data_IF_448916311610
#
_entry.id   IF_448916311610
#
_cell.length_a   1.000
_cell.length_b   1.000
_cell.length_c   1.000
_cell.angle_alpha   90.00
_cell.angle_beta   90.00
_cell.angle_gamma   90.00
#
_symmetry.space_group_name_H-M   'P 1'
#
loop_
_entity.id
_entity.type
_entity.pdbx_description
1 polymer ?
#
# COMPACT_ATOMS: atom_id res chain seq x y z
N UNK A 1 29.09 6.67 12.38
CA UNK A 1 28.43 6.22 10.87
C UNK A 1 27.35 6.43 10.29
N UNK A 2 27.49 7.87 10.32
CA UNK A 2 26.00 8.25 9.71
C UNK A 2 25.60 8.25 7.78
N UNK A 3 24.89 7.31 8.30
CA UNK A 3 24.57 6.57 6.59
C UNK A 3 23.71 7.88 5.95
N UNK A 4 24.29 8.67 5.26
CA UNK A 4 23.74 9.41 4.24
C UNK A 4 21.80 9.57 4.45
N UNK A 5 21.51 10.32 5.29
CA UNK A 5 19.84 10.45 5.44
C UNK A 5 19.87 11.55 4.56
N UNK A 6 18.87 11.08 2.76
CA UNK A 6 18.66 12.27 2.03
C UNK A 6 17.36 13.34 2.73
N UNK A 7 17.95 14.42 3.52
CA UNK A 7 17.03 15.63 3.70
C UNK A 7 16.21 16.07 3.00
N UNK A 8 15.60 15.64 1.53
CA UNK A 8 15.15 15.69 0.51
C UNK A 8 13.51 14.99 0.48
N UNK A 9 14.42 13.47 0.33
CA UNK A 9 13.43 12.55 1.22
C UNK A 9 12.31 12.10 2.23
N UNK A 10 13.11 12.95 3.38
CA UNK A 10 13.15 12.91 4.88
C UNK A 10 11.99 13.79 5.21
N UNK A 11 12.46 15.32 4.66
CA UNK A 11 11.06 16.34 4.04
C UNK A 11 10.00 16.20 3.44
N UNK A 12 10.27 15.04 2.78
CA UNK A 12 8.96 14.92 1.79
C UNK A 12 8.06 14.03 2.49
N UNK A 13 8.63 13.17 3.10
CA UNK A 13 7.80 12.12 4.28
C UNK A 13 7.26 12.82 4.97
N UNK A 14 7.73 13.81 6.17
CA UNK A 14 7.37 14.34 7.11
C UNK A 14 6.21 15.51 6.51
N UNK A 15 6.22 15.84 4.80
CA UNK A 15 5.10 16.83 4.43
C UNK A 15 3.83 15.76 4.70
N UNK A 16 3.57 14.65 4.53
CA UNK A 16 2.60 13.45 4.99
C UNK A 16 2.04 13.68 5.89
N UNK A 17 0.78 14.41 6.42
CA UNK A 17 0.47 14.22 7.76
C UNK A 17 -0.48 12.79 7.68
N UNK A 18 -0.37 12.50 6.55
CA UNK A 18 -1.64 11.33 6.54
C UNK A 18 -0.66 10.15 7.01
N UNK A 19 0.42 10.11 6.76
CA UNK A 19 1.60 9.07 7.54
C UNK A 19 1.87 8.88 8.92
N UNK A 20 2.25 7.98 9.65
CA UNK A 20 2.09 7.98 10.95
C UNK A 20 3.60 7.83 11.13
N UNK A 21 3.89 6.58 10.18
CA UNK A 21 5.47 6.33 10.27
C UNK A 21 5.99 6.26 8.60
N UNK A 22 7.03 6.42 7.99
CA UNK A 22 7.75 6.06 6.82
C UNK A 22 9.23 5.55 6.89
N UNK A 23 9.77 4.56 6.15
CA UNK A 23 10.95 4.02 6.05
C UNK A 23 11.16 3.89 4.74
N UNK A 24 11.89 4.67 3.82
CA UNK A 24 12.64 4.21 2.85
C UNK A 24 13.70 3.82 2.50
N UNK A 25 14.38 2.15 2.52
CA UNK A 25 15.31 1.49 2.35
C UNK A 25 15.84 0.79 1.04
N UNK A 26 17.45 0.55 0.63
CA UNK A 26 17.53 -0.39 -0.30
C UNK A 26 17.51 -1.52 -0.21
N UNK A 27 17.62 -2.54 -1.15
CA UNK A 27 17.90 -4.06 -1.21
C UNK A 27 18.80 -4.67 -0.62
N UNK A 28 19.67 -3.80 -0.01
CA UNK A 28 20.71 -3.73 0.62
C UNK A 28 20.67 -3.34 2.37
N UNK A 29 19.44 -3.04 2.52
CA UNK A 29 19.09 -3.01 3.69
C UNK A 29 19.38 -1.60 4.80
N UNK A 30 20.09 -0.77 3.57
CA UNK A 30 20.56 0.22 3.79
C UNK A 30 19.60 1.70 3.79
N UNK A 31 19.00 1.93 4.85
CA UNK A 31 17.92 2.85 5.08
C UNK A 31 18.63 4.18 4.47
N UNK A 32 17.63 4.43 3.17
CA UNK A 32 17.91 6.07 2.87
C UNK A 32 17.13 7.40 3.50
N UNK A 33 15.58 7.11 4.65
CA UNK A 33 15.14 8.13 4.86
C UNK A 33 14.58 7.73 5.73
N UNK A 34 13.98 7.74 7.28
CA UNK A 34 13.32 7.22 8.06
C UNK A 34 12.70 8.24 8.83
N UNK A 35 11.34 8.53 8.82
CA UNK A 35 10.39 8.97 9.93
C UNK A 35 10.36 8.10 11.02
N UNK A 36 10.51 7.25 11.47
CA UNK A 36 10.85 6.33 12.45
C UNK A 36 11.88 5.43 11.83
N UNK A 37 12.69 5.02 13.48
CA UNK A 37 13.81 4.40 12.82
C UNK A 37 13.42 2.89 13.11
N UNK A 38 13.48 1.91 12.64
CA UNK A 38 13.04 0.57 12.26
C UNK A 38 13.84 -0.35 13.66
N UNK A 39 13.34 -1.76 13.88
CA UNK A 39 14.94 -2.10 14.98
C UNK A 39 15.96 -2.70 13.92
N UNK A 40 16.89 -3.11 14.61
CA UNK A 40 17.77 -3.73 13.20
C UNK A 40 17.07 -5.56 13.57
N UNK A 41 17.53 -5.79 12.23
CA UNK A 41 16.86 -7.07 11.62
C UNK A 41 15.42 -6.80 10.70
N UNK A 42 14.87 -6.31 11.17
CA UNK A 42 13.40 -5.58 10.66
C UNK A 42 13.57 -5.50 8.94
N UNK A 43 14.41 -4.81 8.28
CA UNK A 43 14.74 -4.17 6.97
C UNK A 43 14.97 -5.61 6.48
N UNK A 44 15.47 -6.40 7.09
CA UNK A 44 16.13 -8.34 6.48
C UNK A 44 15.19 -8.75 6.34
N UNK A 45 14.02 -9.01 7.35
CA UNK A 45 12.23 -9.34 7.27
C UNK A 45 11.88 -8.53 5.86
N UNK A 46 11.88 -7.36 5.79
CA UNK A 46 10.82 -6.41 5.02
C UNK A 46 11.43 -6.86 3.30
N UNK A 47 12.87 -7.27 3.15
CA UNK A 47 13.18 -7.61 2.00
C UNK A 47 12.61 -9.21 1.58
N UNK A 48 12.72 -10.14 2.68
CA UNK A 48 12.45 -11.46 2.46
C UNK A 48 10.72 -11.45 2.26
N UNK A 49 9.81 -10.69 3.16
CA UNK A 49 8.61 -10.28 2.60
C UNK A 49 8.29 -10.79 0.68
N UNK A 50 8.75 -10.00 0.02
CA UNK A 50 9.06 -10.66 -1.49
C UNK A 50 9.67 -11.45 -1.89
N UNK A 51 10.37 -12.89 -1.54
CA UNK A 51 10.49 -13.84 -1.86
C UNK A 51 9.63 -15.05 -1.70
N UNK A 52 8.57 -14.80 -0.84
CA UNK A 52 7.84 -15.92 -0.42
C UNK A 52 6.57 -15.30 -0.38
N UNK A 53 5.00 -15.51 -1.16
CA UNK A 53 3.87 -14.64 -0.73
C UNK A 53 3.57 -16.00 0.32
N UNK A 54 3.55 -17.10 0.29
CA UNK A 54 2.64 -17.79 1.44
C UNK A 54 3.08 -18.07 2.23
N UNK A 55 4.72 -17.64 2.71
CA UNK A 55 5.00 -17.42 4.09
C UNK A 55 5.04 -16.25 4.43
N UNK A 56 4.93 -14.84 3.66
CA UNK A 56 4.19 -13.50 4.33
C UNK A 56 2.78 -13.23 4.40
N UNK A 57 2.23 -14.13 4.00
CA UNK A 57 0.06 -14.44 4.25
C UNK A 57 0.11 -14.76 5.61
N UNK A 58 1.15 -16.04 5.94
CA UNK A 58 1.08 -17.14 6.95
C UNK A 58 1.59 -15.91 8.23
N UNK A 59 3.22 -15.39 8.08
CA UNK A 59 3.46 -14.82 9.19
C UNK A 59 3.19 -13.48 9.49
N UNK A 60 2.85 -12.55 8.30
CA UNK A 60 2.34 -10.99 8.54
C UNK A 60 4.07 -10.74 8.82
N UNK A 61 3.50 -8.96 8.43
CA UNK A 61 4.73 -8.17 8.82
C UNK A 61 4.68 -7.91 9.62
N UNK A 62 6.34 -7.64 10.79
CA UNK A 62 6.52 -7.42 11.88
C UNK A 62 6.81 -5.66 12.13
N UNK A 63 6.82 -4.63 12.60
CA UNK A 63 7.09 -3.68 12.78
C UNK A 63 7.19 -2.80 13.99
N UNK A 64 8.75 -2.71 14.76
CA UNK A 64 8.76 -1.78 15.91
C UNK A 64 8.09 -2.68 16.96
N UNK A 65 8.68 -3.63 16.81
CA UNK A 65 7.76 -5.26 17.61
C UNK A 65 6.41 -5.66 17.89
N UNK A 66 5.40 -5.15 16.90
CA UNK A 66 4.35 -4.95 16.15
C UNK A 66 3.51 -5.95 15.09
N UNK A 67 3.15 -7.16 15.41
CA UNK A 67 2.49 -7.73 14.00
C UNK A 67 1.48 -7.15 13.64
N UNK A 68 1.44 -7.36 12.31
CA UNK A 68 0.53 -6.48 11.24
C UNK A 68 0.15 -7.96 10.15
N UNK A 69 -1.27 -8.25 10.42
CA UNK A 69 -1.86 -9.45 9.41
C UNK A 69 -1.88 -8.77 8.20
N UNK A 70 -1.01 -9.94 6.79
CA UNK A 70 -1.28 -9.12 5.46
C UNK A 70 -2.50 -9.42 4.98
N UNK A 71 -3.16 -8.39 4.38
CA UNK A 71 -4.38 -8.36 4.08
C UNK A 71 -4.44 -8.60 2.34
N UNK A 72 -3.57 -8.00 1.70
CA UNK A 72 -3.22 -8.43 0.25
C UNK A 72 -1.84 -8.31 -0.33
N UNK A 73 -1.54 -9.22 -1.13
CA UNK A 73 0.25 -9.86 -1.24
C UNK A 73 -0.43 -9.32 -2.98
N UNK A 74 0.20 -8.28 -3.49
CA UNK A 74 0.01 -7.65 -5.02
C UNK A 74 1.24 -7.17 -5.30
N UNK A 75 2.69 -7.62 -5.82
CA UNK A 75 3.55 -7.19 -6.31
C UNK A 75 3.12 -6.38 -7.23
N UNK A 76 3.84 -5.24 -7.03
CA UNK A 76 5.14 -4.63 -6.39
C UNK A 76 4.64 -4.02 -4.49
N UNK A 77 2.98 -4.15 -4.42
CA UNK A 77 2.61 -3.39 -3.54
C UNK A 77 2.22 -4.93 -2.03
N UNK A 78 2.79 -4.45 -0.99
CA UNK A 78 1.90 -5.59 0.21
C UNK A 78 1.53 -4.44 1.37
N UNK A 79 -0.41 -4.79 1.54
CA UNK A 79 -0.31 -3.88 2.77
C UNK A 79 -1.17 -4.92 3.71
N UNK A 80 -0.74 -4.99 4.79
CA UNK A 80 -1.33 -5.40 6.05
C UNK A 80 -2.63 -3.83 7.16
N UNK A 81 -3.05 -5.06 8.24
CA UNK A 81 -3.44 -4.15 9.22
C UNK A 81 -3.29 -4.60 10.24
N UNK A 82 -3.07 -4.11 11.69
CA UNK A 82 -3.36 -4.68 12.85
C UNK A 82 -4.55 -3.74 13.75
N UNK A 83 -5.07 -4.38 14.33
CA UNK A 83 -6.00 -4.00 15.73
C UNK A 83 -7.16 -4.76 16.02
N UNK A 84 -7.45 -4.12 16.93
CA UNK A 84 -9.14 -5.15 17.51
C UNK A 84 -9.81 -4.27 17.02
N UNK A 85 -10.90 -4.79 16.52
CA UNK A 85 -12.07 -4.03 15.56
C UNK A 85 -13.17 -3.70 16.94
N UNK A 86 -12.72 -4.57 18.16
CA UNK A 86 -13.56 -4.50 19.59
C UNK A 86 -13.22 -3.02 19.88
N UNK A 87 -12.00 -2.61 19.51
CA UNK A 87 -11.08 -1.33 20.68
C UNK A 87 -11.13 -0.22 19.68
N UNK A 88 -11.33 -0.60 18.65
CA UNK A 88 -11.50 0.95 17.52
C UNK A 88 -10.14 1.55 17.28
N UNK A 89 -8.87 0.79 17.72
CA UNK A 89 -7.74 0.94 17.47
C UNK A 89 -7.56 0.19 16.33
N UNK A 90 -7.27 0.97 15.00
CA UNK A 90 -6.86 0.57 13.66
C UNK A 90 -5.57 0.92 12.78
N UNK A 91 -4.56 0.37 12.85
CA UNK A 91 -3.26 0.86 12.47
C UNK A 91 -3.06 -0.13 11.21
N UNK A 92 -3.18 0.19 9.70
CA UNK A 92 -2.06 -0.29 8.66
C UNK A 92 -1.03 0.12 8.13
N UNK A 93 -0.71 -0.92 7.70
CA UNK A 93 1.06 -1.40 7.23
C UNK A 93 0.75 -1.22 5.58
N UNK A 94 2.02 -0.65 5.14
CA UNK A 94 1.80 -0.52 3.40
C UNK A 94 3.57 -0.32 3.09
N UNK A 95 3.53 -1.51 2.08
CA UNK A 95 4.97 -1.40 1.69
C UNK A 95 5.06 -1.50 0.24
N UNK A 96 5.76 -0.69 -0.74
CA UNK A 96 5.74 -0.93 -2.07
C UNK A 96 7.10 -0.79 -2.55
N UNK A 97 7.83 -1.58 -3.35
CA UNK A 97 8.71 -1.68 -3.99
C UNK A 97 8.76 -1.22 -4.94
N UNK A 98 9.78 -0.22 -5.22
CA UNK A 98 10.27 0.35 -6.58
C UNK A 98 11.36 -0.55 -7.28
N UNK A 99 11.05 -0.97 -8.47
CA UNK A 99 11.83 -1.88 -8.56
C UNK A 99 12.66 -1.29 -9.97
N UNK A 100 12.56 0.00 -10.64
CA UNK A 100 13.40 0.63 -11.00
C UNK A 100 14.66 1.41 -10.40
N UNK A 101 14.15 1.55 -9.30
CA UNK A 101 15.64 2.28 -8.63
C UNK A 101 15.78 0.99 -6.88
N UNK A 102 15.26 -0.22 -7.17
CA UNK A 102 15.58 -1.00 -5.80
C UNK A 102 15.73 -0.63 -4.70
N UNK A 103 14.51 -0.24 -4.52
CA UNK A 103 14.07 0.66 -3.38
C UNK A 103 12.67 0.73 -2.66
N UNK A 104 12.81 0.13 -1.20
CA UNK A 104 11.40 -0.10 -0.79
C UNK A 104 11.22 0.91 0.26
N UNK A 105 10.33 1.03 0.00
CA UNK A 105 9.06 2.20 0.96
C UNK A 105 7.87 1.59 1.81
N UNK A 106 8.34 1.56 3.09
CA UNK A 106 7.34 1.22 4.37
C UNK A 106 6.72 2.25 4.60
N UNK A 107 5.47 2.31 4.68
CA UNK A 107 4.25 3.38 5.27
C UNK A 107 3.60 2.84 6.81
N UNK A 108 3.16 3.72 8.26
CA UNK A 108 2.13 2.98 8.61
C UNK A 108 1.43 3.96 8.82
N UNK A 109 -0.25 4.09 8.93
CA UNK A 109 -0.99 5.15 9.20
C UNK A 109 -2.29 4.48 9.76
N UNK A 110 -2.67 5.43 10.55
CA UNK A 110 -4.11 4.96 11.91
C UNK A 110 -4.84 5.74 11.35
N UNK A 111 -6.27 5.14 12.18
CA UNK A 111 -7.19 5.99 11.53
C UNK A 111 -7.69 7.09 11.89
N UNK A 112 -7.90 8.24 11.49
CA UNK A 112 -9.34 8.35 10.48
C UNK A 112 -8.20 7.57 8.82
N UNK A 113 -7.15 8.24 8.98
CA UNK A 113 -6.78 7.34 7.69
C UNK A 113 -7.22 6.02 7.23
N UNK A 114 -7.18 6.11 5.82
CA UNK A 114 -7.26 4.35 5.36
C UNK A 114 -6.15 4.16 4.29
N UNK A 115 -6.09 2.82 3.75
CA UNK A 115 -5.11 2.48 3.31
C UNK A 115 -5.64 3.37 1.52
N UNK A 116 -6.55 3.52 1.81
CA UNK A 116 -7.09 4.01 -0.04
C UNK A 116 -6.55 5.19 0.06
N UNK A 117 -6.03 5.92 0.67
CA UNK A 117 -5.53 7.39 0.67
C UNK A 117 -4.22 7.28 0.94
N UNK A 118 -3.59 6.36 2.09
CA UNK A 118 -2.11 6.22 1.96
C UNK A 118 -1.30 5.75 1.05
N UNK A 119 -2.21 4.42 0.43
CA UNK A 119 -1.41 3.92 -0.81
C UNK A 119 -1.42 4.32 -1.97
N UNK A 120 -2.10 5.18 -2.45
CA UNK A 120 -1.92 5.71 -3.62
C UNK A 120 -1.03 7.28 -3.29
N UNK A 121 -0.98 7.50 -2.44
CA UNK A 121 0.08 8.67 -1.77
C UNK A 121 1.54 8.18 -1.81
N UNK A 122 1.95 6.91 -1.22
CA UNK A 122 3.08 6.14 -1.63
C UNK A 122 3.70 5.63 -3.05
N UNK A 123 2.95 5.32 -3.49
CA UNK A 123 2.73 5.08 -5.04
C UNK A 123 3.18 6.34 -5.66
N UNK A 124 2.60 7.66 -5.57
CA UNK A 124 3.16 8.85 -6.01
C UNK A 124 4.40 8.82 -5.78
N UNK A 125 4.30 9.14 -4.21
CA UNK A 125 6.14 9.70 -3.66
C UNK A 125 6.73 8.67 -4.17
N UNK A 126 6.86 7.29 -4.18
CA UNK A 126 7.76 6.29 -5.01
C UNK A 126 8.42 6.84 -6.52
N UNK A 127 7.33 7.19 -7.27
CA UNK A 127 7.35 7.87 -8.58
C UNK A 127 8.05 8.89 -8.50
N UNK A 128 7.54 9.86 -7.92
CA UNK A 128 8.05 11.55 -7.54
C UNK A 128 9.35 11.39 -6.77
N UNK A 129 9.75 10.84 -5.97
CA UNK A 129 11.12 10.67 -5.23
C UNK A 129 12.33 9.71 -6.44
N UNK A 130 11.73 8.74 -6.66
CA UNK A 130 12.69 7.41 -6.65
C UNK A 130 12.43 7.20 -7.85
N UNK A 131 11.28 7.11 -9.36
CA UNK A 131 10.91 6.74 -10.51
C UNK A 131 10.93 7.99 -11.51
N UNK A 132 11.63 8.71 -11.89
CA UNK A 132 11.62 9.58 -13.18
C UNK A 132 11.35 8.60 -14.50
N UNK A 133 10.04 8.04 -14.27
CA UNK A 133 9.98 7.93 -16.06
C UNK A 133 9.05 6.88 -15.12
N UNK A 134 7.75 7.53 -15.96
CA UNK A 134 5.87 6.44 -16.78
C UNK A 134 5.26 5.91 -15.70
N UNK A 135 4.25 7.39 -15.86
CA UNK A 135 2.84 6.95 -15.46
C UNK A 135 2.16 6.91 -14.58
N UNK A 136 1.77 8.64 -14.04
CA UNK A 136 0.36 8.64 -13.54
C UNK A 136 -0.59 7.76 -14.39
N UNK A 137 -1.40 6.79 -14.03
CA UNK A 137 -2.58 6.79 -14.48
C UNK A 137 -3.70 7.82 -13.87
N UNK A 138 -3.95 8.47 -14.55
CA UNK A 138 -4.85 9.44 -14.45
C UNK A 138 -6.54 8.98 -14.32
N UNK A 139 -6.96 7.74 -14.57
CA UNK A 139 -8.29 6.83 -14.02
C UNK A 139 -8.21 7.19 -12.89
N UNK A 140 -7.63 7.09 -11.83
CA UNK A 140 -8.45 6.86 -10.39
C UNK A 140 -9.01 7.90 -9.68
N UNK A 141 -9.78 8.95 -10.29
CA UNK A 141 -11.10 9.23 -10.41
C UNK A 141 -11.96 10.27 -11.05
N UNK A 142 -12.87 9.80 -11.66
CA UNK A 142 -14.02 10.45 -12.03
C UNK A 142 -14.79 9.78 -11.31
N UNK A 143 -15.39 11.01 -10.53
CA UNK A 143 -16.67 9.74 -9.58
C UNK A 143 -17.53 9.31 -10.95
N UNK A 144 -18.07 8.02 -10.78
CA UNK A 144 -18.99 8.00 -12.09
C UNK A 144 -20.45 7.95 -11.45
N UNK A 145 -21.15 8.78 -12.53
CA UNK A 145 -22.31 9.12 -12.33
C UNK A 145 -22.89 8.18 -12.78
N UNK A 146 -22.83 7.35 -13.07
CA UNK A 146 -23.67 6.02 -13.54
C UNK A 146 -23.86 4.91 -12.31
N UNK A 147 -24.53 5.28 -11.07
CA UNK A 147 -25.20 4.38 -9.91
C UNK A 147 -26.47 4.71 -10.30
N UNK A 148 -26.78 3.95 -12.12
CA UNK A 148 -28.33 3.58 -12.34
C UNK A 148 -28.40 2.95 -13.50
N UNK A 149 -27.60 2.39 -13.98
CA UNK A 149 -27.59 1.18 -15.18
C UNK A 149 -27.52 -0.16 -15.19
N UNK A 150 -27.31 -0.44 -13.84
CA UNK A 150 -26.91 -2.19 -13.58
C UNK A 150 -28.18 -2.75 -12.63
N UNK A 151 -29.24 -1.57 -12.42
CA UNK A 151 -30.65 -2.34 -12.16
C UNK A 151 -32.13 -2.67 -12.82
N UNK A 152 -31.35 -1.91 -14.22
CA UNK A 152 -32.54 -1.93 -15.36
C UNK A 152 -32.15 -2.87 -16.22
N UNK A 153 -30.86 -3.53 -16.63
CA UNK A 153 -31.33 -4.88 -17.81
C UNK A 153 -31.60 -6.30 -17.07
N UNK A 154 -31.94 -6.29 -15.67
CA UNK A 154 -32.22 -7.85 -15.33
C UNK A 154 -34.24 -7.82 -15.39
N UNK A 155 -34.67 -6.57 -15.85
CA UNK A 155 -36.00 -6.17 -16.44
C UNK A 155 -36.63 -6.95 -17.43
N UNK A 156 -35.84 -6.80 -18.54
CA UNK A 156 -35.86 -7.26 -20.06
C UNK A 156 -35.58 -8.80 -20.99
N UNK A 157 -34.68 -9.23 -19.64
CA UNK A 157 -34.07 -10.79 -20.36
C UNK A 157 -35.32 -11.82 -20.14
N UNK A 158 -36.56 -11.37 -19.41
CA UNK A 158 -37.76 -12.08 -19.41
C UNK A 158 -38.83 -12.12 -19.98
N UNK A 159 -38.83 -11.70 -21.27
CA UNK A 159 -40.10 -11.37 -22.39
C UNK A 159 -39.65 -12.02 -23.62
N UNK A 160 -38.50 -12.49 -24.14
CA UNK A 160 -38.41 -13.18 -25.07
C UNK A 160 -38.20 -15.19 -24.91
N UNK A 161 -38.67 -15.54 -23.84
CA UNK A 161 -38.82 -16.84 -23.63
C UNK A 161 -39.81 -17.79 -23.94
N UNK A 162 -40.91 -16.75 -24.72
CA UNK A 162 -42.66 -17.48 -24.91
C UNK A 162 -43.16 -17.06 -26.48
N UNK A 163 -42.16 -16.96 -27.32
CA UNK A 163 -42.75 -16.90 -28.76
C UNK A 163 -41.82 -17.62 -29.59
N UNK A 164 -41.89 -19.12 -29.25
CA UNK A 164 -41.56 -20.49 -30.03
C UNK A 164 -41.81 -21.81 -29.17
N UNK A 165 -43.45 -21.90 -29.55
CA UNK A 165 -43.88 -22.59 -29.53
C UNK A 165 -46.02 -21.99 -29.83
N UNK A 166 -46.06 -21.67 -31.24
CA UNK A 166 -46.77 -22.28 -32.11
C UNK A 166 -47.04 -21.37 -33.42
#
# INVERSE_FOLDING_TARGET
MEGDMNPTVLAAMKAQKEWAKAVAFNQEGKVIAATAKPLDGEIAAFLKLFDSRDDTMGTGIVYLNEQYDVHRFHPPLIYGRRGDPAKGEGEGIAICKVEKASVYVLITYVLPTLSSRAVPQLQEFCAQQFALAVVHNPNASKPNKDTNEYCRERAEQRTWALSSNV
#
